data_IF_986285980449
#
_entry.id   IF_986285980449
#
_cell.length_a   1.000
_cell.length_b   1.000
_cell.length_c   1.000
_cell.angle_alpha   90.00
_cell.angle_beta   90.00
_cell.angle_gamma   90.00
#
_symmetry.space_group_name_H-M   'P 1'
#
loop_
_entity.id
_entity.type
_entity.pdbx_description
1 polymer ?
#
# COMPACT_ATOMS: atom_id res chain seq x y z
N UNK A 1 18.28 27.00 -52.29
CA UNK A 1 18.05 27.09 -51.03
C UNK A 1 18.23 25.78 -50.25
N UNK A 2 19.55 24.76 -49.69
CA UNK A 2 19.11 23.79 -49.07
C UNK A 2 20.45 23.16 -48.88
N UNK A 3 21.19 23.94 -47.41
CA UNK A 3 22.76 23.81 -47.00
C UNK A 3 22.74 23.58 -45.62
N UNK A 4 22.69 22.65 -45.13
CA UNK A 4 23.49 22.27 -43.41
C UNK A 4 23.84 21.07 -43.02
N UNK A 5 25.02 20.56 -43.37
CA UNK A 5 25.41 19.38 -42.34
C UNK A 5 25.93 19.86 -41.46
N UNK A 6 25.86 19.00 -40.16
CA UNK A 6 26.83 19.14 -38.82
C UNK A 6 26.29 17.64 -38.20
N UNK A 7 27.38 16.94 -38.47
CA UNK A 7 28.29 16.50 -37.42
C UNK A 7 27.67 15.39 -36.55
N UNK A 8 28.49 14.03 -36.28
CA UNK A 8 28.14 13.12 -35.48
C UNK A 8 29.00 13.24 -34.70
N UNK A 9 28.51 12.44 -32.96
CA UNK A 9 28.86 12.47 -32.15
C UNK A 9 28.55 10.94 -31.65
N UNK A 10 29.20 10.19 -31.35
CA UNK A 10 29.40 8.79 -30.65
C UNK A 10 29.78 9.41 -29.01
N UNK A 11 28.96 8.59 -28.20
CA UNK A 11 29.30 8.13 -27.14
C UNK A 11 28.10 7.82 -26.22
N UNK A 12 27.69 6.52 -25.89
CA UNK A 12 28.82 5.66 -25.05
C UNK A 12 27.94 5.06 -23.95
N UNK A 13 27.66 3.96 -23.68
CA UNK A 13 26.16 2.76 -23.29
C UNK A 13 26.48 2.78 -21.48
N UNK A 14 26.19 3.37 -21.14
CA UNK A 14 25.90 2.83 -19.30
C UNK A 14 24.46 2.21 -19.46
N UNK A 15 24.00 0.84 -18.95
CA UNK A 15 23.07 0.33 -18.63
C UNK A 15 23.42 0.34 -17.27
N UNK A 16 22.81 1.20 -16.28
CA UNK A 16 22.50 1.35 -14.90
C UNK A 16 21.23 0.36 -15.01
N UNK A 17 21.72 -0.74 -14.59
CA UNK A 17 20.47 -2.11 -13.76
C UNK A 17 20.53 -0.96 -12.54
N UNK A 18 19.91 -0.46 -12.31
CA UNK A 18 19.32 0.13 -11.16
C UNK A 18 18.56 -0.72 -10.08
N UNK A 19 19.16 -2.07 -9.28
CA UNK A 19 19.03 -2.90 -8.33
C UNK A 19 17.96 -1.82 -7.75
N UNK A 20 16.84 -1.10 -8.04
CA UNK A 20 16.06 -0.60 -7.70
C UNK A 20 15.40 -1.00 -6.34
N UNK A 21 15.25 -1.41 -5.20
CA UNK A 21 14.54 -2.63 -3.82
C UNK A 21 13.04 -1.50 -3.86
N UNK A 22 12.06 -2.42 -4.61
CA UNK A 22 10.80 -1.14 -4.96
C UNK A 22 10.65 -0.63 -3.40
N UNK A 23 10.85 0.72 -3.42
CA UNK A 23 10.36 1.39 -2.76
C UNK A 23 8.90 1.81 -2.96
N UNK A 24 8.24 1.04 -2.34
CA UNK A 24 6.62 1.21 -2.53
C UNK A 24 6.35 2.75 -1.79
N UNK A 25 6.43 3.91 -2.68
CA UNK A 25 6.33 5.33 -2.49
C UNK A 25 5.50 4.88 -1.35
N UNK A 26 5.49 5.08 -0.46
CA UNK A 26 3.92 5.24 0.39
C UNK A 26 2.89 6.60 0.03
N UNK A 27 2.07 5.96 -0.57
CA UNK A 27 0.90 7.19 -0.93
C UNK A 27 0.75 8.20 0.12
N UNK A 28 0.41 9.52 -0.50
CA UNK A 28 0.30 10.64 0.72
C UNK A 28 -1.33 9.76 1.03
N UNK A 29 -1.61 10.16 2.68
CA UNK A 29 -3.04 9.74 2.54
C UNK A 29 -4.18 10.51 2.30
N UNK A 30 -5.08 9.35 2.10
CA UNK A 30 -6.49 10.74 1.13
C UNK A 30 -7.17 11.06 2.85
N UNK A 31 -7.73 11.86 2.04
CA UNK A 31 -8.58 12.82 3.18
C UNK A 31 -9.53 11.72 3.99
N UNK A 32 -9.72 11.16 5.61
CA UNK A 32 -10.29 10.71 6.35
C UNK A 32 -11.96 10.64 5.43
N UNK A 33 -12.32 9.71 4.98
CA UNK A 33 -13.92 9.69 4.01
C UNK A 33 -14.55 8.17 4.63
N UNK A 34 -15.85 8.02 4.75
CA UNK A 34 -16.75 6.50 5.05
C UNK A 34 -16.78 5.69 3.88
N UNK A 35 -15.87 5.95 2.99
CA UNK A 35 -15.31 5.37 1.95
C UNK A 35 -14.29 4.15 1.70
N UNK A 36 -14.41 3.07 0.88
CA UNK A 36 -13.59 2.05 0.72
C UNK A 36 -11.75 2.49 0.57
N UNK A 37 -11.60 3.30 -0.58
CA UNK A 37 -10.29 3.51 -0.92
C UNK A 37 -9.63 4.05 0.74
N UNK A 38 -9.96 5.16 1.41
CA UNK A 38 -9.94 5.81 2.66
C UNK A 38 -9.29 4.41 3.88
N UNK A 39 -10.46 3.61 4.02
CA UNK A 39 -9.82 2.06 4.74
C UNK A 39 -9.03 1.43 4.32
N UNK A 40 -8.89 0.84 3.18
CA UNK A 40 -8.10 0.19 2.82
C UNK A 40 -6.64 1.41 3.36
N UNK A 41 -6.46 2.08 2.77
CA UNK A 41 -5.17 2.96 3.00
C UNK A 41 -4.89 2.73 4.39
N UNK A 42 -6.22 3.45 5.49
CA UNK A 42 -5.89 3.13 6.85
C UNK A 42 -5.47 1.79 7.39
N UNK A 43 -5.98 0.14 6.76
CA UNK A 43 -5.93 -0.64 7.00
C UNK A 43 -4.24 -0.89 6.40
N UNK A 44 -3.78 -0.43 5.56
CA UNK A 44 -2.93 -1.14 5.14
C UNK A 44 -1.28 -0.47 5.78
N UNK A 45 -1.63 1.24 5.90
CA UNK A 45 -1.07 1.45 6.87
C UNK A 45 -0.86 1.35 8.54
N UNK A 46 -1.82 0.83 9.04
CA UNK A 46 -1.75 -0.20 10.16
C UNK A 46 -1.14 -1.06 10.25
N UNK A 47 -1.41 -2.04 9.43
CA UNK A 47 -0.76 -2.89 9.08
C UNK A 47 0.98 -2.88 9.11
N UNK A 48 1.57 -1.72 8.18
CA UNK A 48 2.94 -1.86 8.34
C UNK A 48 3.32 -1.51 10.01
N UNK A 49 2.85 -0.63 10.74
CA UNK A 49 2.91 -0.20 12.23
C UNK A 49 2.49 -1.72 13.36
N UNK A 50 1.80 -2.21 12.53
CA UNK A 50 1.41 -3.69 13.54
C UNK A 50 2.56 -4.44 13.32
N UNK A 51 3.05 -4.75 11.99
CA UNK A 51 4.16 -5.47 11.45
C UNK A 51 5.35 -5.18 12.27
N UNK A 52 6.48 -3.91 12.38
CA UNK A 52 7.02 -3.76 13.01
C UNK A 52 7.67 -4.21 14.66
N UNK A 53 5.96 -4.17 15.21
CA UNK A 53 6.10 -4.63 16.05
C UNK A 53 6.18 -5.95 16.39
N UNK A 54 5.53 -6.95 15.47
CA UNK A 54 5.12 -8.01 15.62
C UNK A 54 6.12 -9.04 14.87
N UNK A 55 7.12 -8.61 13.57
CA UNK A 55 8.06 -9.44 13.13
C UNK A 55 9.17 -8.09 12.75
N UNK A 56 9.47 -7.84 13.59
CA UNK A 56 10.79 -6.78 13.86
C UNK A 56 11.86 -6.96 12.48
N UNK A 57 11.87 -8.46 12.61
CA UNK A 57 13.43 -8.63 11.20
C UNK A 57 12.86 -9.09 9.79
N UNK A 58 11.08 -9.25 9.61
CA UNK A 58 10.33 -8.83 8.50
C UNK A 58 9.68 -8.17 8.10
N UNK A 59 10.15 -7.14 7.77
CA UNK A 59 8.93 -5.63 7.21
C UNK A 59 7.86 -6.47 6.61
N UNK A 60 7.09 -5.82 6.81
CA UNK A 60 5.09 -6.29 5.71
C UNK A 60 6.06 -5.34 4.48
N UNK A 61 5.00 -6.14 3.66
CA UNK A 61 4.38 -5.55 2.05
C UNK A 61 3.46 -5.56 1.58
N UNK A 62 2.46 -5.26 1.96
CA UNK A 62 1.15 -5.06 2.03
C UNK A 62 0.44 -5.14 0.69
N UNK A 63 0.24 -6.33 -0.38
CA UNK A 63 0.10 -6.62 -1.44
C UNK A 63 -1.47 -5.96 -2.58
N UNK A 64 -2.44 -6.54 -1.63
CA UNK A 64 -3.84 -6.28 -1.35
C UNK A 64 -4.42 -6.80 -0.24
N UNK A 65 -5.78 -6.47 -0.33
CA UNK A 65 -6.73 -6.95 0.65
C UNK A 65 -8.13 -7.71 0.00
N UNK A 66 -8.03 -8.28 0.30
CA UNK A 66 -10.17 -9.21 0.36
C UNK A 66 -10.84 -8.30 1.31
N UNK A 67 -12.25 -8.15 1.37
CA UNK A 67 -13.25 -8.23 1.98
C UNK A 67 -14.14 -9.70 1.62
N UNK A 68 -14.09 -9.84 3.60
CA UNK A 68 -15.22 -11.17 3.16
C UNK A 68 -16.20 -10.59 3.50
N UNK A 69 -17.04 -11.27 2.97
CA UNK A 69 -18.40 -11.13 2.67
C UNK A 69 -19.61 -11.07 3.91
N UNK A 70 -20.18 -9.69 3.79
CA UNK A 70 -20.47 -9.39 2.19
C UNK A 70 -19.74 -8.34 1.49
N UNK A 71 -18.48 -7.85 1.88
CA UNK A 71 -17.55 -7.54 1.51
C UNK A 71 -17.74 -5.86 2.11
N UNK A 72 -16.88 -5.20 1.61
CA UNK A 72 -16.92 -3.52 1.97
C UNK A 72 -18.18 -3.01 2.31
N UNK A 73 -18.84 -2.39 2.95
CA UNK A 73 -20.22 -1.51 3.25
C UNK A 73 -19.45 -0.28 3.66
N UNK A 74 -20.12 0.96 2.65
CA UNK A 74 -20.06 2.74 2.48
C UNK A 74 -20.41 2.60 3.98
N UNK A 75 -19.76 3.82 4.53
CA UNK A 75 -19.59 4.14 5.69
C UNK A 75 -20.09 3.04 6.99
N UNK A 76 -19.64 1.85 7.31
CA UNK A 76 -19.99 0.87 7.72
C UNK A 76 -18.63 0.06 8.13
N UNK A 77 -18.11 -0.15 7.09
CA UNK A 77 -16.75 -1.23 7.00
C UNK A 77 -17.03 -2.52 6.90
N UNK A 78 -16.09 -3.05 7.41
CA UNK A 78 -16.40 -5.29 7.10
C UNK A 78 -15.30 -5.90 7.88
N UNK A 79 -14.96 -6.98 7.89
CA UNK A 79 -14.06 -7.60 7.97
C UNK A 79 -12.93 -8.33 6.56
N UNK A 80 -12.07 -8.50 6.99
CA UNK A 80 -10.98 -9.16 5.61
C UNK A 80 -9.92 -9.41 5.76
N UNK A 81 -8.94 -9.99 4.81
CA UNK A 81 -7.43 -10.93 4.91
C UNK A 81 -6.44 -9.28 4.25
N UNK A 82 -5.62 -9.19 5.30
CA UNK A 82 -4.39 -8.36 4.18
C UNK A 82 -3.71 -9.68 3.39
N UNK A 83 -3.15 -9.62 2.41
CA UNK A 83 -2.32 -10.15 1.47
C UNK A 83 -1.28 -9.53 1.55
N UNK A 84 0.19 -10.04 1.73
CA UNK A 84 1.56 -9.44 1.86
C UNK A 84 2.40 -10.72 0.48
N UNK A 85 3.37 -10.18 0.33
CA UNK A 85 3.97 -10.24 -0.51
C UNK A 85 5.08 -11.36 -0.04
N UNK A 86 5.19 -11.40 1.24
CA UNK A 86 5.77 -12.75 2.32
C UNK A 86 4.31 -13.19 2.44
N UNK A 87 4.33 -14.73 2.27
CA UNK A 87 2.68 -15.63 2.32
C UNK A 87 3.13 -16.06 3.81
N UNK A 88 4.11 -15.76 4.33
CA UNK A 88 4.24 -15.87 6.04
C UNK A 88 3.50 -14.86 6.74
N UNK A 89 3.22 -13.69 5.89
CA UNK A 89 2.62 -12.27 6.78
C UNK A 89 1.20 -12.25 6.16
N UNK A 90 1.00 -10.87 6.45
CA UNK A 90 -0.29 -10.71 6.11
C UNK A 90 -1.45 -11.06 7.39
N UNK A 91 -2.65 -10.88 7.08
CA UNK A 91 -3.61 -11.54 8.60
C UNK A 91 -5.07 -10.74 8.48
N UNK A 92 -6.08 -11.84 9.59
CA UNK A 92 -7.51 -10.82 9.53
C UNK A 92 -7.42 -9.74 9.96
N UNK A 93 -8.12 -8.92 9.61
CA UNK A 93 -8.49 -7.58 10.44
C UNK A 93 -9.65 -7.05 10.51
N UNK A 94 -10.69 -6.32 11.34
CA UNK A 94 -11.73 -5.74 11.48
C UNK A 94 -11.90 -4.19 10.93
N UNK A 95 -12.31 -3.69 10.23
CA UNK A 95 -12.54 -2.16 10.31
C UNK A 95 -13.79 -1.66 10.36
N UNK A 96 -14.17 -0.77 11.07
CA UNK A 96 -15.20 0.08 11.49
C UNK A 96 -15.28 1.08 11.06
N UNK A 97 -16.18 2.47 10.35
CA UNK A 97 -16.06 3.68 10.40
C UNK A 97 -16.93 4.94 11.99
N UNK A 98 -16.50 5.40 12.20
CA UNK A 98 -16.59 6.04 13.47
C UNK A 98 -16.97 7.53 12.93
N UNK A 99 -18.11 7.80 12.77
CA UNK A 99 -18.43 9.14 11.96
C UNK A 99 -18.64 10.30 12.59
N UNK A 100 -18.19 10.77 14.17
CA UNK A 100 -17.73 11.42 14.80
C UNK A 100 -16.43 11.11 16.00
N UNK A 101 -15.11 11.62 15.92
CA UNK A 101 -14.78 12.68 15.18
C UNK A 101 -14.32 12.35 13.77
N UNK A 102 -14.78 11.09 13.05
CA UNK A 102 -14.26 10.99 11.51
C UNK A 102 -13.40 10.29 11.07
N UNK A 103 -13.38 8.77 11.40
CA UNK A 103 -11.85 7.81 10.91
C UNK A 103 -12.42 6.92 11.10
N UNK A 104 -11.37 5.62 10.62
CA UNK A 104 -11.48 4.26 10.65
C UNK A 104 -11.19 3.16 11.98
N UNK A 105 -11.85 2.80 12.69
CA UNK A 105 -10.79 1.82 14.08
C UNK A 105 -11.14 0.79 12.84
N UNK A 106 -9.43 0.40 13.17
CA UNK A 106 -9.18 -0.69 12.85
C UNK A 106 -8.46 -1.65 13.94
N UNK A 107 -8.84 -3.18 13.75
CA UNK A 107 -8.63 -4.30 14.59
C UNK A 107 -7.62 -5.34 13.59
N UNK A 108 -6.77 -5.41 13.83
CA UNK A 108 -5.52 -6.77 14.02
C UNK A 108 -5.84 -7.97 14.20
N UNK A 109 -6.32 -8.70 13.86
CA UNK A 109 -6.33 -10.39 14.66
C UNK A 109 -5.27 -10.98 14.68
N UNK A 110 -3.84 -10.54 14.31
CA UNK A 110 -2.70 -11.29 14.58
C UNK A 110 -1.30 -10.53 15.40
N UNK A 111 -0.35 -11.47 15.89
CA UNK A 111 0.27 -11.07 16.66
C UNK A 111 0.30 -9.95 17.57
#
# INVERSE_FOLDING_TARGET
MRGQRFIISVAGVVTAAAIGAPTVAHASPPPPSPNQASAEWTITDGYLVKQIGCTPDTPGDPVSISWDPPGFVQAVGGTGMIHDANPALGGQFSARWIPSPGFWDVEYQFC
#
